data_IF_338678920443
#
_entry.id   IF_338678920443
#
_cell.length_a   1.000
_cell.length_b   1.000
_cell.length_c   1.000
_cell.angle_alpha   90.00
_cell.angle_beta   90.00
_cell.angle_gamma   90.00
#
_symmetry.space_group_name_H-M   'P 1'
#
loop_
_entity.id
_entity.type
_entity.pdbx_description
1 polymer ?
#
# COMPACT_ATOMS: atom_id res chain seq x y z
N UNK A 1 -12.89 2.89 -18.89
CA UNK A 1 -11.52 2.66 -19.06
C UNK A 1 -10.46 3.74 -19.39
N UNK A 2 -9.63 4.08 -18.67
CA UNK A 2 -8.40 4.89 -19.14
C UNK A 2 -7.67 4.92 -20.26
N UNK A 3 -7.41 5.86 -20.93
CA UNK A 3 -6.47 5.66 -22.03
C UNK A 3 -5.44 6.49 -22.12
N UNK A 4 -4.34 5.33 -21.47
CA UNK A 4 -3.20 6.30 -21.12
C UNK A 4 -2.03 5.49 -21.64
N UNK A 5 -1.49 5.70 -23.14
CA UNK A 5 0.24 4.84 -22.92
C UNK A 5 0.98 4.83 -21.91
N UNK A 6 1.38 3.34 -21.52
CA UNK A 6 2.84 2.82 -20.76
C UNK A 6 3.41 3.07 -20.96
N UNK A 7 3.87 4.00 -21.79
CA UNK A 7 5.49 4.56 -22.65
C UNK A 7 5.21 6.02 -21.63
N UNK A 8 4.19 6.51 -21.39
CA UNK A 8 4.26 8.17 -20.77
C UNK A 8 4.34 7.49 -18.97
N UNK A 9 4.42 6.81 -18.53
CA UNK A 9 4.41 6.73 -16.88
C UNK A 9 5.34 5.87 -16.67
N UNK A 10 5.67 5.91 -15.30
CA UNK A 10 6.66 4.99 -14.43
C UNK A 10 6.16 4.60 -13.20
N UNK A 11 7.00 3.82 -13.10
CA UNK A 11 6.63 3.46 -11.70
C UNK A 11 7.46 3.33 -10.45
N UNK A 12 7.23 3.56 -9.57
CA UNK A 12 8.09 3.91 -8.27
C UNK A 12 7.60 2.13 -7.30
N UNK A 13 8.44 1.85 -6.94
CA UNK A 13 8.31 0.45 -6.34
C UNK A 13 9.00 0.34 -4.79
N UNK A 14 8.35 0.50 -3.82
CA UNK A 14 9.45 0.21 -2.59
C UNK A 14 8.55 -1.25 -2.15
N UNK A 15 9.63 -2.50 -1.93
CA UNK A 15 9.40 -3.71 -2.32
C UNK A 15 8.50 -4.01 -1.06
N UNK A 16 9.25 -3.55 0.07
CA UNK A 16 8.94 -3.65 1.72
C UNK A 16 9.41 -2.16 2.29
N UNK A 17 8.12 -1.21 2.95
CA UNK A 17 8.80 -0.38 3.60
C UNK A 17 8.33 -0.58 4.63
N UNK A 18 9.14 0.27 5.38
CA UNK A 18 9.13 0.29 7.19
C UNK A 18 9.98 -1.38 7.47
N UNK A 19 11.39 -1.86 6.71
CA UNK A 19 12.49 -2.97 7.11
C UNK A 19 12.69 -3.03 8.37
N UNK A 20 13.08 -2.04 8.88
CA UNK A 20 13.00 -2.12 10.24
C UNK A 20 12.14 -2.71 11.40
N UNK A 21 10.73 -2.73 10.92
CA UNK A 21 9.53 -2.80 11.56
C UNK A 21 9.32 -4.94 11.20
N UNK A 22 10.25 -4.43 9.73
CA UNK A 22 9.37 -5.92 8.91
C UNK A 22 10.30 -7.31 9.61
N UNK A 23 12.05 -6.66 9.76
CA UNK A 23 13.28 -7.51 10.40
C UNK A 23 12.93 -7.99 11.76
N UNK A 24 12.57 -6.74 12.23
CA UNK A 24 12.26 -7.07 14.16
C UNK A 24 10.77 -7.83 14.25
N UNK A 25 10.13 -7.89 13.59
CA UNK A 25 9.11 -9.40 13.44
C UNK A 25 8.13 -9.44 14.63
N UNK A 26 7.99 -7.86 15.55
CA UNK A 26 7.17 -8.19 16.21
C UNK A 26 5.56 -7.77 15.76
N UNK A 27 4.73 -9.24 16.17
CA UNK A 27 3.73 -9.53 16.05
C UNK A 27 2.48 -8.78 17.08
N UNK A 28 2.76 -8.34 17.68
CA UNK A 28 1.85 -8.17 19.24
C UNK A 28 1.89 -6.80 19.61
N UNK A 29 1.55 -6.02 18.25
CA UNK A 29 1.61 -4.40 18.76
C UNK A 29 0.31 -3.92 18.44
N UNK A 30 0.01 -3.30 19.86
CA UNK A 30 -1.39 -2.46 20.11
C UNK A 30 -1.24 -1.94 19.20
N UNK A 31 -3.07 -1.05 18.43
CA UNK A 31 -3.30 -0.14 18.07
C UNK A 31 -3.33 0.88 19.04
N UNK A 32 -2.65 2.40 19.14
CA UNK A 32 -3.34 3.31 19.47
C UNK A 32 -3.98 4.61 18.79
N UNK A 33 -5.18 4.59 19.13
CA UNK A 33 -6.34 5.01 18.14
C UNK A 33 -6.45 4.67 16.69
N UNK A 34 -6.24 3.35 16.82
CA UNK A 34 -6.56 2.43 15.55
C UNK A 34 -5.21 2.74 14.52
N UNK A 35 -4.19 3.19 15.38
CA UNK A 35 -2.75 2.99 14.40
C UNK A 35 -1.97 2.82 15.24
N UNK A 36 -1.59 1.38 14.08
CA UNK A 36 -0.10 0.18 14.42
C UNK A 36 1.30 1.22 14.63
N UNK A 37 1.19 1.28 16.17
CA UNK A 37 2.85 2.46 16.21
C UNK A 37 4.29 1.53 15.74
N UNK A 38 3.96 0.30 15.45
CA UNK A 38 5.39 0.01 15.00
C UNK A 38 5.12 -1.77 15.12
N UNK A 39 5.91 -2.58 14.34
CA UNK A 39 6.10 -3.87 14.29
C UNK A 39 5.46 -4.38 12.48
N UNK A 40 5.10 -5.66 12.47
CA UNK A 40 4.90 -6.59 11.04
C UNK A 40 3.96 -5.22 10.37
N UNK A 41 2.40 -5.07 11.38
CA UNK A 41 1.63 -4.18 11.10
C UNK A 41 2.31 -2.57 10.13
N UNK A 42 3.43 -2.79 10.53
CA UNK A 42 3.85 -1.17 9.95
C UNK A 42 4.72 -1.34 8.51
N UNK A 43 4.44 -2.68 8.18
CA UNK A 43 5.74 -3.42 6.92
C UNK A 43 4.57 -3.05 5.80
N UNK A 44 4.49 -2.69 4.79
CA UNK A 44 4.28 -2.47 3.03
C UNK A 44 4.74 -2.49 2.09
N UNK A 45 3.75 -3.12 1.28
CA UNK A 45 4.28 -2.64 -0.13
C UNK A 45 3.79 -1.75 -0.99
N UNK A 46 4.47 -1.15 -1.10
CA UNK A 46 4.10 0.25 -2.29
C UNK A 46 4.45 -0.01 -4.15
N UNK A 47 3.30 0.25 -4.10
CA UNK A 47 3.72 0.39 -5.88
C UNK A 47 3.10 1.81 -6.21
N UNK A 48 3.49 2.91 -6.60
CA UNK A 48 3.22 4.05 -6.77
C UNK A 48 3.87 4.14 -8.50
N UNK A 49 2.66 5.02 -9.57
CA UNK A 49 2.76 5.22 -10.70
C UNK A 49 2.48 6.61 -11.20
N UNK A 50 3.16 7.43 -11.35
CA UNK A 50 3.33 8.61 -12.57
C UNK A 50 3.92 9.11 -13.54
N UNK A 51 3.31 10.04 -13.81
CA UNK A 51 3.59 10.71 -15.55
C UNK A 51 5.33 10.73 -16.00
N UNK A 52 5.64 10.84 -16.63
CA UNK A 52 6.88 10.83 -16.68
C UNK A 52 7.40 12.46 -17.26
N UNK A 53 6.26 12.81 -17.87
CA UNK A 53 6.63 14.28 -18.29
C UNK A 53 6.26 15.37 -17.00
N UNK A 54 5.05 15.03 -16.51
CA UNK A 54 4.72 15.97 -15.34
C UNK A 54 5.05 15.53 -14.01
N UNK A 55 5.47 14.37 -13.59
CA UNK A 55 6.11 14.05 -12.69
C UNK A 55 4.65 13.47 -11.19
N UNK A 56 3.54 14.12 -11.81
CA UNK A 56 2.11 13.84 -10.97
C UNK A 56 1.93 12.20 -10.96
N UNK A 57 1.59 11.87 -9.38
CA UNK A 57 1.28 10.75 -9.23
C UNK A 57 -0.04 10.62 -9.59
N UNK A 58 -0.51 9.47 -10.80
CA UNK A 58 -1.74 9.12 -11.05
C UNK A 58 -2.92 7.92 -10.74
N UNK A 59 -1.63 7.05 -10.38
CA UNK A 59 -2.13 5.39 -9.93
C UNK A 59 -1.29 5.05 -8.25
N UNK A 60 -1.81 4.47 -7.53
CA UNK A 60 -1.08 3.77 -6.38
C UNK A 60 -1.70 2.69 -5.93
N UNK A 61 -1.15 1.55 -5.58
CA UNK A 61 -1.64 0.42 -4.47
C UNK A 61 -0.39 0.63 -3.19
N UNK A 62 -1.33 0.17 -2.38
CA UNK A 62 -0.61 0.00 -0.69
C UNK A 62 -1.18 -1.39 0.07
N UNK A 63 -0.09 -2.30 -0.18
CA UNK A 63 -0.62 -4.11 0.26
C UNK A 63 -0.23 -3.76 1.58
N UNK A 64 -0.74 -4.45 2.68
CA UNK A 64 -0.52 -3.99 4.31
C UNK A 64 -0.69 -5.79 4.16
N UNK A 65 1.00 -6.75 3.96
CA UNK A 65 0.73 -8.13 3.90
C UNK A 65 0.17 -8.90 5.31
N UNK A 66 0.67 -7.82 6.72
CA UNK A 66 0.52 -8.36 8.03
C UNK A 66 -0.64 -7.27 8.43
N UNK A 67 -1.87 -7.56 7.88
CA UNK A 67 -3.58 -6.50 8.25
C UNK A 67 -3.70 -7.36 10.15
N UNK A 68 -4.49 -9.11 9.48
CA UNK A 68 -4.84 -9.52 10.07
C UNK A 68 -4.41 -10.80 10.77
N UNK A 69 -4.10 -11.04 12.11
CA UNK A 69 -3.54 -12.34 12.20
C UNK A 69 -4.55 -13.45 12.82
N UNK A 70 -4.84 -14.21 12.23
CA UNK A 70 -5.53 -15.66 12.74
C UNK A 70 -5.15 -16.23 14.57
N UNK A 71 -5.71 -15.77 15.43
CA UNK A 71 -5.39 -16.41 16.41
C UNK A 71 -5.22 -17.69 16.76
N UNK A 72 -6.04 -18.95 16.27
CA UNK A 72 -5.77 -20.16 15.89
C UNK A 72 -4.83 -20.93 15.00
N UNK A 73 -4.58 -20.31 13.96
CA UNK A 73 -3.76 -20.61 13.08
C UNK A 73 -2.42 -20.06 12.88
N UNK A 74 -2.56 -18.84 13.01
CA UNK A 74 -1.44 -17.84 13.38
C UNK A 74 -1.10 -17.32 12.02
N UNK A 75 -1.75 -17.77 11.06
CA UNK A 75 -1.50 -17.15 9.79
C UNK A 75 -2.39 -15.75 9.79
N UNK A 76 -1.16 -14.88 8.93
CA UNK A 76 -1.75 -13.55 8.07
C UNK A 76 -2.29 -13.68 6.82
N UNK A 77 -3.37 -12.72 7.13
CA UNK A 77 -4.37 -12.00 5.96
C UNK A 77 -4.36 -10.61 6.06
N UNK A 78 -3.67 -10.15 4.69
CA UNK A 78 -3.63 -9.18 3.92
C UNK A 78 -4.45 -8.59 3.50
N UNK A 79 -4.44 -7.01 3.41
CA UNK A 79 -5.06 -6.83 2.33
C UNK A 79 -4.31 -5.60 1.59
N UNK A 80 -5.21 -4.63 0.77
CA UNK A 80 -4.33 -3.81 -0.37
C UNK A 80 -5.63 -2.83 -0.42
N UNK A 81 -5.24 -1.86 -0.77
CA UNK A 81 -5.95 -0.83 -1.23
C UNK A 81 -5.58 -0.07 -2.67
N UNK A 82 -6.54 0.70 -3.43
CA UNK A 82 -5.61 1.34 -4.42
C UNK A 82 -6.49 2.62 -4.95
N UNK A 83 -5.94 3.31 -5.41
CA UNK A 83 -6.35 4.55 -6.27
C UNK A 83 -5.73 4.99 -7.27
N UNK A 84 -6.88 5.87 -7.94
CA UNK A 84 -6.27 6.19 -9.38
C UNK A 84 -6.91 7.48 -9.41
N UNK A 85 -6.26 8.71 -9.88
CA UNK A 85 -6.21 10.00 -9.77
C UNK A 85 -5.49 10.71 -11.69
N UNK A 86 -6.43 10.50 -12.58
CA UNK A 86 -6.04 10.79 -13.78
C UNK A 86 -6.82 11.71 -14.61
N UNK A 87 -5.98 12.76 -15.07
CA UNK A 87 -7.90 13.88 -15.93
C UNK A 87 -8.77 14.01 -15.35
N UNK A 88 -10.06 13.66 -15.41
CA UNK A 88 -11.16 13.83 -14.59
C UNK A 88 -11.63 12.47 -13.80
N UNK A 89 -10.50 10.86 -13.86
CA UNK A 89 -10.70 10.11 -13.45
C UNK A 89 -10.66 10.25 -11.53
N UNK A 90 -11.22 10.07 -10.94
CA UNK A 90 -11.12 9.53 -9.51
C UNK A 90 -11.92 8.22 -8.82
N UNK A 91 -10.57 7.41 -8.54
CA UNK A 91 -11.31 5.83 -8.33
C UNK A 91 -10.59 5.49 -7.38
N UNK A 92 -11.12 4.86 -5.81
CA UNK A 92 -9.96 4.14 -5.13
C UNK A 92 -11.14 2.75 -4.65
N UNK A 93 -10.25 2.09 -3.73
CA UNK A 93 -10.94 0.67 -3.29
C UNK A 93 -11.70 1.37 -2.26
N UNK A 94 -11.47 2.83 -1.82
CA UNK A 94 -12.31 2.89 -0.42
C UNK A 94 -13.62 3.23 -0.90
N UNK A 95 -14.97 3.16 -0.14
CA UNK A 95 -15.70 3.53 -0.22
C UNK A 95 -16.39 4.81 0.21
N UNK A 96 -16.97 5.96 -0.21
CA UNK A 96 -16.98 7.45 0.46
C UNK A 96 -17.75 7.19 1.52
#
# INVERSE_FOLDING_TARGET
>A
TIDVSPGDLAVWIDPIDSTNEYVGGREDVTPIHGVVPGGLGSALVLIGVYERTSGCPVMGVINEPFYQRDPQTHRWRGRYHWGVAYGDTRLSSLSP
#
